data_IF_279626398959
#
_entry.id   IF_279626398959
#
_cell.length_a   1.000
_cell.length_b   1.000
_cell.length_c   1.000
_cell.angle_alpha   90.00
_cell.angle_beta   90.00
_cell.angle_gamma   90.00
#
_symmetry.space_group_name_H-M   'P 1'
#
loop_
_entity.id
_entity.type
_entity.pdbx_description
1 polymer ?
#
# COMPACT_ATOMS: atom_id res chain seq x y z
N UNK A 1 49.36 43.24 -3.91
CA UNK A 1 48.30 43.03 -4.22
C UNK A 1 46.93 42.71 -3.60
N UNK A 2 46.11 43.49 -3.32
CA UNK A 2 45.41 43.67 -1.92
C UNK A 2 43.67 43.39 -1.91
N UNK A 3 44.05 41.92 -2.96
CA UNK A 3 42.77 41.37 -3.19
C UNK A 3 42.49 40.02 -2.64
N UNK A 4 43.69 39.34 -2.21
CA UNK A 4 43.88 37.77 -1.99
C UNK A 4 43.24 37.56 -0.14
N UNK A 5 43.01 39.07 0.26
CA UNK A 5 42.64 38.55 1.99
C UNK A 5 40.77 38.42 2.40
N UNK A 6 39.90 38.91 1.64
CA UNK A 6 38.31 39.39 1.05
C UNK A 6 37.99 38.32 0.13
N UNK A 7 38.68 37.01 -0.14
CA UNK A 7 37.83 35.85 -0.33
C UNK A 7 37.36 35.37 0.93
N UNK A 8 36.75 35.61 1.41
CA UNK A 8 35.53 34.52 2.14
C UNK A 8 35.26 33.65 1.48
N UNK A 9 35.45 32.69 1.56
CA UNK A 9 35.24 31.28 1.30
C UNK A 9 33.34 31.04 1.45
N UNK A 10 32.61 31.79 0.88
CA UNK A 10 31.35 31.46 0.61
C UNK A 10 30.15 30.77 1.11
N UNK A 11 31.14 29.55 1.36
CA UNK A 11 30.30 28.07 2.12
C UNK A 11 30.43 27.86 3.11
N UNK A 12 29.64 27.43 3.96
CA UNK A 12 29.45 26.82 5.55
C UNK A 12 29.03 25.14 5.12
N UNK A 13 29.86 24.24 5.16
CA UNK A 13 30.23 22.93 5.43
C UNK A 13 29.48 22.14 6.74
N UNK A 14 29.10 22.98 7.31
CA UNK A 14 29.14 22.71 8.94
C UNK A 14 30.44 21.31 9.26
N UNK A 15 31.25 21.72 9.48
CA UNK A 15 32.91 20.69 9.50
C UNK A 15 32.33 20.08 11.20
N UNK A 16 32.01 20.95 12.04
CA UNK A 16 31.70 21.28 13.48
C UNK A 16 30.43 19.80 13.78
N UNK A 17 29.45 19.62 12.21
CA UNK A 17 28.96 18.92 12.65
C UNK A 17 28.41 17.57 12.03
N UNK A 18 28.40 16.35 12.38
CA UNK A 18 29.04 14.74 11.68
C UNK A 18 27.02 14.83 11.54
N UNK A 19 26.64 14.38 10.09
CA UNK A 19 26.15 13.84 9.86
C UNK A 19 25.51 12.62 10.41
N UNK A 20 24.13 12.12 10.79
CA UNK A 20 23.21 10.98 11.79
C UNK A 20 22.27 10.72 10.67
N UNK A 21 22.11 9.18 10.85
CA UNK A 21 21.02 8.47 10.01
C UNK A 21 19.92 8.65 11.01
N UNK A 22 19.42 8.82 9.99
CA UNK A 22 17.24 8.66 10.90
C UNK A 22 16.83 7.46 10.84
N UNK A 23 16.41 7.11 12.48
CA UNK A 23 15.73 5.78 12.36
C UNK A 23 14.37 5.70 11.77
N UNK A 24 13.78 4.48 10.89
CA UNK A 24 12.58 4.15 10.50
C UNK A 24 12.15 3.19 11.75
N UNK A 25 10.82 3.87 12.53
CA UNK A 25 11.12 3.36 13.90
C UNK A 25 9.26 2.87 13.51
N UNK A 26 9.34 2.16 12.23
CA UNK A 26 8.06 1.19 12.08
C UNK A 26 8.54 -0.04 12.72
N UNK A 27 7.55 -1.03 13.01
CA UNK A 27 7.96 -2.22 13.86
C UNK A 27 8.56 -3.06 12.55
N UNK A 28 9.20 -3.91 12.61
CA UNK A 28 9.67 -4.68 11.56
C UNK A 28 10.68 -4.40 10.20
N UNK A 29 10.25 -3.00 10.28
CA UNK A 29 10.58 -2.60 8.73
C UNK A 29 11.92 -1.37 8.62
N UNK A 30 12.82 -1.71 9.82
CA UNK A 30 13.81 -0.75 9.78
C UNK A 30 14.79 -1.03 8.77
N UNK A 31 15.00 -2.31 8.22
CA UNK A 31 15.78 -2.96 7.00
C UNK A 31 15.40 -3.17 5.51
N UNK A 32 14.04 -2.39 5.21
CA UNK A 32 13.62 -2.26 4.11
C UNK A 32 14.35 -1.26 3.38
N UNK A 33 14.31 -1.50 2.17
CA UNK A 33 14.92 -0.01 1.35
C UNK A 33 13.99 0.68 1.17
N UNK A 34 14.78 2.33 0.57
CA UNK A 34 13.79 3.62 0.87
C UNK A 34 12.71 3.49 0.23
N UNK A 35 12.74 2.70 -0.81
CA UNK A 35 11.09 2.77 -1.92
C UNK A 35 10.11 1.85 -1.22
N UNK A 36 10.18 1.23 -0.54
CA UNK A 36 9.73 0.06 0.52
C UNK A 36 9.07 1.20 1.53
N UNK A 37 10.40 1.18 2.55
CA UNK A 37 9.62 2.35 3.91
C UNK A 37 8.99 3.92 3.38
N UNK A 38 8.93 4.24 2.14
CA UNK A 38 8.40 5.12 1.58
C UNK A 38 6.97 5.13 1.37
N UNK A 39 6.43 3.71 0.53
CA UNK A 39 5.17 3.40 0.97
C UNK A 39 4.70 3.15 2.11
N UNK A 40 5.21 2.13 3.01
CA UNK A 40 4.91 2.20 4.14
C UNK A 40 4.59 3.43 5.09
N UNK A 41 5.39 4.58 4.81
CA UNK A 41 5.00 5.45 5.61
C UNK A 41 3.72 6.51 4.97
N UNK A 42 3.31 6.38 3.94
CA UNK A 42 2.20 6.67 3.37
C UNK A 42 0.73 5.84 4.25
N UNK A 43 1.25 4.63 4.41
CA UNK A 43 -0.02 3.84 5.23
C UNK A 43 -0.06 4.07 6.45
N UNK A 44 1.21 4.15 7.10
CA UNK A 44 1.45 4.36 8.64
C UNK A 44 2.21 5.83 8.74
N UNK A 45 0.62 6.63 9.45
CA UNK A 45 1.85 7.90 9.73
C UNK A 45 2.52 7.92 10.36
N UNK A 46 4.00 8.66 10.09
CA UNK A 46 5.26 8.57 10.63
C UNK A 46 5.03 8.82 12.24
N UNK A 47 4.61 10.00 12.31
CA UNK A 47 4.45 10.05 14.01
C UNK A 47 3.85 9.50 15.02
N UNK A 48 2.61 8.74 14.56
CA UNK A 48 1.82 7.94 15.13
C UNK A 48 2.32 6.61 15.27
N UNK A 49 2.85 5.62 14.13
CA UNK A 49 3.15 4.87 13.65
C UNK A 49 2.01 3.76 13.57
N UNK A 50 0.61 4.19 13.22
CA UNK A 50 -0.48 3.99 12.71
C UNK A 50 -1.50 4.05 11.57
N UNK A 51 -2.75 3.94 11.34
CA UNK A 51 -3.09 4.07 10.25
C UNK A 51 -4.88 4.14 10.32
N UNK A 52 -5.61 4.82 9.99
CA UNK A 52 -7.39 4.61 9.70
C UNK A 52 -7.29 4.09 8.23
N UNK A 53 -7.73 2.78 7.94
CA UNK A 53 -7.55 2.24 6.71
C UNK A 53 -9.21 2.13 6.26
N UNK A 54 -10.05 2.85 5.24
CA UNK A 54 -11.45 2.37 4.66
C UNK A 54 -11.21 1.19 3.89
N UNK A 55 -11.37 0.17 3.79
CA UNK A 55 -11.55 -0.99 2.88
C UNK A 55 -13.31 -0.65 2.53
N UNK A 56 -13.19 -0.90 1.11
CA UNK A 56 -14.41 -1.11 0.05
C UNK A 56 -14.34 -2.40 -1.30
N UNK A 57 -13.53 -3.10 -0.40
CA UNK A 57 -13.52 -4.06 -1.62
C UNK A 57 -14.24 -5.20 -1.71
N UNK A 58 -15.17 -5.22 -0.85
CA UNK A 58 -16.50 -6.84 -0.23
C UNK A 58 -16.99 -6.79 -1.92
N UNK A 59 -16.96 -6.03 -2.72
CA UNK A 59 -17.60 -6.80 -3.98
C UNK A 59 -16.75 -7.46 -5.05
N UNK A 60 -15.46 -7.39 -4.83
CA UNK A 60 -14.45 -8.27 -5.77
C UNK A 60 -15.07 -9.80 -5.02
N UNK A 61 -15.75 -10.47 -4.78
CA UNK A 61 -16.61 -11.78 -4.56
C UNK A 61 -18.45 -11.70 -3.94
N UNK A 62 -18.80 -10.58 -3.32
CA UNK A 62 -19.88 -10.68 -2.81
C UNK A 62 -21.04 -9.55 -3.94
N UNK A 63 -20.05 -9.09 -4.78
CA UNK A 63 -21.26 -8.52 -5.85
C UNK A 63 -21.52 -6.86 -4.95
N UNK A 64 -22.98 -6.17 -5.31
CA UNK A 64 -23.14 -4.94 -4.68
C UNK A 64 -23.47 -5.43 -3.30
N UNK A 65 -22.58 -5.33 -2.24
CA UNK A 65 -23.17 -5.32 -0.71
C UNK A 65 -23.74 -3.78 -0.32
N UNK A 66 -24.19 -4.34 1.01
CA UNK A 66 -24.81 -2.95 1.62
C UNK A 66 -24.00 -2.31 1.79
N UNK A 67 -24.85 -0.69 1.32
CA UNK A 67 -23.90 -0.09 1.70
C UNK A 67 -22.95 0.84 0.14
N UNK A 68 -22.05 -0.45 -0.51
CA UNK A 68 -21.47 -0.34 -1.44
C UNK A 68 -22.06 -0.48 -2.71
N UNK A 69 -23.45 -0.17 -2.89
CA UNK A 69 -24.06 0.16 -4.00
C UNK A 69 -23.74 1.04 -5.33
N UNK A 70 -23.48 2.18 -4.57
CA UNK A 70 -22.85 3.01 -4.95
C UNK A 70 -21.61 3.82 -4.38
N UNK A 71 -20.52 3.25 -4.78
CA UNK A 71 -19.06 4.09 -3.94
C UNK A 71 -19.54 5.43 -4.35
N UNK A 72 -19.20 6.02 -5.59
CA UNK A 72 -19.85 6.92 -6.42
C UNK A 72 -20.29 8.60 -5.64
N UNK A 73 -21.62 7.63 -4.99
CA UNK A 73 -21.89 8.65 -3.85
C UNK A 73 -22.25 8.57 -2.30
N UNK A 74 -21.80 7.09 -1.81
CA UNK A 74 -22.16 7.38 -0.54
C UNK A 74 -20.59 6.64 0.08
N UNK A 75 -19.71 6.61 -0.58
CA UNK A 75 -18.03 6.32 -0.25
C UNK A 75 -17.31 7.54 -0.50
N UNK A 76 -17.56 8.32 -1.59
CA UNK A 76 -16.85 9.10 -1.79
C UNK A 76 -16.52 10.27 -0.85
N UNK A 77 -17.52 10.28 -0.42
CA UNK A 77 -17.39 11.62 0.64
C UNK A 77 -16.62 11.41 1.71
N UNK A 78 -16.34 10.05 2.10
CA UNK A 78 -15.58 9.46 3.12
C UNK A 78 -13.63 9.39 2.93
N UNK A 79 -13.65 9.56 1.60
CA UNK A 79 -12.17 9.47 0.96
C UNK A 79 -11.06 10.27 1.67
N UNK A 80 -11.43 11.43 1.80
CA UNK A 80 -11.16 12.38 2.79
C UNK A 80 -10.59 12.25 4.27
N UNK A 81 -11.61 11.33 4.87
CA UNK A 81 -11.39 11.71 6.21
C UNK A 81 -9.95 10.48 6.92
N UNK A 82 -10.10 8.76 5.62
CA UNK A 82 -9.41 7.85 6.05
C UNK A 82 -7.95 8.27 5.66
N UNK A 83 -7.08 7.81 6.00
CA UNK A 83 -5.64 8.26 5.77
C UNK A 83 -5.01 6.89 4.97
N UNK A 84 -5.84 5.91 4.31
CA UNK A 84 -5.35 5.08 2.88
C UNK A 84 -6.45 4.03 2.78
N UNK A 85 -7.24 3.80 1.18
CA UNK A 85 -7.94 3.54 0.75
C UNK A 85 -7.63 1.84 0.66
N UNK A 86 -8.75 1.21 1.07
CA UNK A 86 -8.19 -0.04 0.28
C UNK A 86 -9.18 -0.64 -1.18
N UNK A 87 -9.23 -0.72 -1.73
CA UNK A 87 -10.47 -1.41 -2.91
C UNK A 87 -9.93 -1.92 -3.99
N UNK A 88 -10.16 -2.50 -4.87
CA UNK A 88 -9.78 -3.33 -6.13
C UNK A 88 -9.70 -2.32 -7.17
N UNK A 89 -8.81 -2.84 -8.14
CA UNK A 89 -8.32 -2.06 -9.40
C UNK A 89 -9.59 -1.72 -10.41
N UNK A 90 -10.27 -2.38 -9.84
CA UNK A 90 -12.22 -1.92 -10.98
C UNK A 90 -12.27 -0.39 -10.80
N UNK A 91 -13.05 -0.37 -8.99
CA UNK A 91 -13.28 -0.25 -8.51
C UNK A 91 -12.35 1.57 -8.53
N UNK A 92 -10.86 1.44 -7.83
CA UNK A 92 -10.20 2.45 -8.01
C UNK A 92 -10.12 3.50 -9.21
N UNK A 93 -10.17 2.59 -11.10
CA UNK A 93 -10.13 3.60 -11.66
C UNK A 93 -11.13 4.46 -12.50
N UNK A 94 -12.14 3.41 -11.82
CA UNK A 94 -14.21 4.01 -12.67
C UNK A 94 -14.13 4.86 -11.46
N UNK A 95 -14.63 4.98 -9.97
CA UNK A 95 -14.97 5.79 -9.29
C UNK A 95 -14.12 6.41 -8.39
N UNK A 96 -12.97 5.87 -7.91
CA UNK A 96 -12.16 6.96 -7.39
C UNK A 96 -11.50 7.70 -7.98
N UNK A 97 -11.58 9.35 -7.77
CA UNK A 97 -10.99 10.62 -8.18
C UNK A 97 -9.61 10.37 -7.98
N UNK A 98 -8.43 10.17 -8.99
CA UNK A 98 -7.38 10.43 -8.94
C UNK A 98 -7.20 11.69 -8.06
N UNK A 99 -7.41 12.69 -8.39
CA UNK A 99 -7.43 14.02 -7.63
C UNK A 99 -7.75 13.88 -6.00
N UNK A 100 -8.56 13.36 -5.30
CA UNK A 100 -8.31 12.43 -4.02
C UNK A 100 -6.97 12.27 -3.41
N UNK A 101 -5.99 12.36 -3.76
CA UNK A 101 -3.96 11.75 -3.62
C UNK A 101 -3.80 11.49 -2.33
N UNK A 102 -5.45 10.28 -2.13
CA UNK A 102 -4.85 9.33 -1.16
C UNK A 102 -4.04 8.01 -1.54
N UNK A 103 -3.26 7.41 -0.21
CA UNK A 103 -2.78 6.18 -0.46
C UNK A 103 -3.47 5.08 -0.69
N UNK A 104 -3.51 4.43 -1.80
CA UNK A 104 -4.43 2.92 -1.60
C UNK A 104 -3.64 1.55 -1.85
N UNK A 105 -4.22 1.10 -0.70
CA UNK A 105 -4.20 -0.71 -1.14
C UNK A 105 -4.92 -1.39 -2.17
N UNK A 106 -4.45 -2.19 -2.83
CA UNK A 106 -5.16 -2.67 -4.32
C UNK A 106 -5.11 -4.36 -3.49
N UNK A 107 -6.63 -4.58 -3.53
CA UNK A 107 -6.90 -6.45 -3.60
C UNK A 107 -6.35 -6.93 -4.66
N UNK A 108 -5.35 -7.65 -4.15
CA UNK A 108 -5.14 -8.53 -5.67
C UNK A 108 -4.89 -9.79 -5.34
N UNK A 109 -6.07 -10.75 -4.73
CA UNK A 109 -6.68 -11.69 -4.77
C UNK A 109 -8.09 -11.90 -5.09
N UNK A 110 -8.79 -12.58 -5.46
CA UNK A 110 -10.00 -12.78 -5.69
C UNK A 110 -10.15 -13.83 -6.78
N UNK A 111 -11.17 -14.16 -7.35
CA UNK A 111 -11.61 -15.19 -8.55
C UNK A 111 -12.33 -16.13 -7.59
N UNK A 112 -13.46 -16.44 -6.73
CA UNK A 112 -14.05 -16.56 -5.53
C UNK A 112 -15.65 -16.05 -5.41
N UNK A 113 -16.42 -16.13 -5.16
CA UNK A 113 -17.73 -15.82 -5.12
C UNK A 113 -18.43 -16.54 -3.55
N UNK A 114 -19.71 -15.75 -3.21
CA UNK A 114 -20.57 -16.52 -1.98
C UNK A 114 -21.22 -17.63 -2.16
N UNK A 115 -20.99 -17.76 -3.55
CA UNK A 115 -21.80 -18.96 -4.22
C UNK A 115 -20.68 -20.17 -4.59
N UNK A 116 -19.66 -20.10 -4.30
CA UNK A 116 -18.51 -21.24 -4.16
C UNK A 116 -17.79 -21.27 -3.26
N UNK A 117 -16.67 -21.98 -2.83
CA UNK A 117 -15.74 -22.21 -1.91
C UNK A 117 -15.03 -20.86 -1.96
N UNK A 118 -15.04 -20.12 -0.25
CA UNK A 118 -14.74 -18.88 -0.47
C UNK A 118 -13.17 -19.25 -0.29
N UNK A 119 -12.76 -19.81 0.07
CA UNK A 119 -10.96 -19.99 0.34
C UNK A 119 -10.44 -20.21 -1.31
N UNK A 120 -11.09 -20.35 -2.30
CA UNK A 120 -10.54 -20.31 -3.80
C UNK A 120 -10.09 -19.28 -5.02
N UNK A 121 -9.18 -18.67 -3.94
CA UNK A 121 -8.85 -17.43 -4.40
C UNK A 121 -7.31 -17.79 -5.49
N UNK A 122 -7.09 -16.73 -6.39
CA UNK A 122 -6.22 -16.36 -7.21
C UNK A 122 -5.79 -15.31 -7.22
N UNK A 123 -4.44 -15.03 -7.68
CA UNK A 123 -3.72 -13.43 -7.53
C UNK A 123 -4.46 -12.90 -8.69
N UNK A 124 -5.55 -11.48 -8.06
CA UNK A 124 -6.44 -10.81 -9.29
C UNK A 124 -5.61 -9.78 -10.32
N UNK A 125 -4.50 -9.36 -9.76
CA UNK A 125 -3.48 -8.38 -9.74
C UNK A 125 -2.57 -8.60 -10.41
N UNK A 126 -1.80 -8.31 -11.65
CA UNK A 126 -0.03 -8.61 -11.88
C UNK A 126 0.58 -7.24 -10.94
N UNK A 127 1.82 -7.15 -10.31
CA UNK A 127 2.24 -6.60 -10.19
C UNK A 127 3.02 -5.14 -10.52
N UNK A 128 2.78 -5.71 -12.03
CA UNK A 128 2.74 -4.58 -13.08
C UNK A 128 1.84 -3.32 -13.15
N UNK A 129 0.62 -4.09 -12.96
CA UNK A 129 -0.53 -2.98 -12.86
C UNK A 129 -0.67 -2.39 -11.49
N UNK A 130 0.02 -3.16 -10.56
CA UNK A 130 0.03 -2.25 -9.02
C UNK A 130 0.84 -1.26 -9.21
N UNK A 131 1.94 -1.49 -9.73
CA UNK A 131 2.94 -0.18 -9.95
C UNK A 131 2.36 0.60 -10.89
N UNK A 132 1.43 0.26 -12.05
CA UNK A 132 1.06 1.30 -12.70
C UNK A 132 -0.41 2.23 -12.17
N UNK A 133 -0.61 1.83 -11.03
CA UNK A 133 -1.85 2.61 -10.35
C UNK A 133 -0.93 3.14 -8.91
N UNK A 134 0.28 2.98 -8.77
CA UNK A 134 0.89 3.60 -7.70
C UNK A 134 0.27 3.17 -6.58
N UNK A 135 0.30 2.08 -5.98
CA UNK A 135 -0.01 1.56 -4.95
C UNK A 135 0.91 2.06 -3.64
N UNK A 136 0.10 2.08 -2.46
CA UNK A 136 1.24 1.86 -1.42
C UNK A 136 1.39 0.19 -1.29
N UNK A 137 0.63 -0.46 -1.18
CA UNK A 137 0.42 -2.01 -1.24
C UNK A 137 -0.77 -2.69 -2.02
N UNK A 138 -0.26 -4.08 -2.04
CA UNK A 138 -1.19 -5.39 -2.36
C UNK A 138 -1.61 -5.92 -1.43
N UNK A 139 -2.75 -6.50 -1.27
CA UNK A 139 -3.53 -7.07 -0.33
C UNK A 139 -3.64 -8.49 -0.77
N UNK A 140 -4.03 -9.43 -0.31
CA UNK A 140 -4.77 -10.48 -0.72
C UNK A 140 -4.81 -11.46 0.36
N UNK A 141 -6.12 -12.78 0.51
CA UNK A 141 -6.35 -13.41 1.65
C UNK A 141 -5.48 -14.13 1.85
N UNK A 142 -5.10 -15.27 3.03
CA UNK A 142 -4.85 -16.39 3.35
C UNK A 142 -5.60 -16.51 4.31
N UNK A 143 -5.89 -18.50 4.11
CA UNK A 143 -6.72 -19.28 4.69
C UNK A 143 -6.55 -20.47 5.26
N UNK A 144 -5.99 -20.28 6.78
CA UNK A 144 -5.71 -21.31 7.75
C UNK A 144 -6.83 -22.21 7.43
N UNK A 145 -6.66 -23.39 7.66
CA UNK A 145 -7.60 -24.46 7.86
C UNK A 145 -8.40 -24.39 6.96
N UNK A 146 -8.80 -23.68 5.54
CA UNK A 146 -9.83 -24.08 4.54
C UNK A 146 -8.86 -25.17 3.44
N UNK A 147 -10.17 -25.37 2.82
CA UNK A 147 -9.95 -26.33 1.69
C UNK A 147 -8.78 -25.88 0.52
N UNK A 148 -8.64 -24.52 0.38
CA UNK A 148 -7.77 -24.19 -0.42
C UNK A 148 -6.32 -22.77 0.40
N UNK A 149 -6.16 -23.73 1.58
CA UNK A 149 -5.38 -23.37 2.47
C UNK A 149 -3.56 -22.91 1.44
N UNK A 150 -3.53 -24.21 1.13
CA UNK A 150 -1.52 -24.26 -0.16
C UNK A 150 -1.77 -23.34 -0.44
N UNK A 151 -2.83 -22.95 -1.41
CA UNK A 151 -2.91 -22.15 -3.02
C UNK A 151 -3.02 -20.90 -2.00
N UNK A 152 -3.97 -20.36 -1.01
CA UNK A 152 -4.03 -19.46 0.09
C UNK A 152 -2.13 -18.65 -0.24
N UNK A 153 -1.79 -19.19 0.47
CA UNK A 153 -0.28 -18.99 0.76
C UNK A 153 0.72 -19.13 -0.50
N UNK A 154 0.42 -19.72 -1.12
CA UNK A 154 1.24 -19.36 -2.52
C UNK A 154 0.74 -18.48 -3.09
N UNK A 155 -0.62 -17.73 -3.12
CA UNK A 155 -0.94 -16.19 -3.60
C UNK A 155 0.10 -15.73 -2.75
N UNK A 156 0.17 -15.49 -1.50
CA UNK A 156 0.74 -14.56 -0.48
C UNK A 156 2.96 -14.63 -0.92
N UNK A 157 2.86 -15.57 -1.23
CA UNK A 157 4.49 -15.98 -1.76
C UNK A 157 4.82 -15.48 -3.19
N UNK A 158 3.78 -15.57 -4.19
CA UNK A 158 3.80 -14.49 -5.52
C UNK A 158 4.29 -13.08 -5.19
N UNK A 159 3.13 -12.24 -4.70
CA UNK A 159 3.34 -11.51 -4.29
C UNK A 159 4.18 -10.99 -3.69
N UNK A 160 4.98 -11.41 -2.74
CA UNK A 160 5.85 -11.14 -2.12
C UNK A 160 7.41 -10.81 -2.77
N UNK A 161 7.29 -12.05 -3.65
CA UNK A 161 8.86 -12.31 -4.51
C UNK A 161 8.15 -11.47 -5.85
N UNK A 162 6.90 -10.74 -6.45
CA UNK A 162 7.39 -10.21 -7.10
C UNK A 162 7.36 -8.37 -6.59
N UNK A 163 7.00 -8.14 -5.24
CA UNK A 163 7.19 -7.04 -4.45
C UNK A 163 8.34 -6.76 -4.43
N UNK A 164 8.85 -7.23 -4.23
CA UNK A 164 10.73 -7.29 -3.41
C UNK A 164 11.53 -6.69 -4.67
N UNK A 165 11.07 -7.02 -5.81
CA UNK A 165 11.54 -6.77 -7.34
C UNK A 165 11.25 -4.95 -7.14
N UNK A 166 10.61 -4.47 -6.79
CA UNK A 166 9.57 -2.96 -6.79
C UNK A 166 9.35 -2.39 -5.69
N UNK A 167 10.27 -2.51 -4.51
CA UNK A 167 9.52 -2.44 -3.38
C UNK A 167 8.50 -2.20 -2.88
N UNK A 168 7.14 -2.73 -3.39
CA UNK A 168 6.05 -2.73 -2.65
C UNK A 168 5.31 -3.97 -1.91
N UNK A 169 4.92 -3.37 -0.39
CA UNK A 169 4.72 -4.10 0.60
C UNK A 169 3.62 -5.10 0.23
N UNK A 170 3.50 -5.79 1.42
CA UNK A 170 2.46 -6.76 0.75
C UNK A 170 1.26 -7.19 1.63
N UNK A 171 0.11 -7.21 1.99
CA UNK A 171 -0.90 -7.02 2.97
C UNK A 171 -0.88 -8.82 3.16
N UNK A 172 -1.34 -9.39 4.11
CA UNK A 172 -1.83 -10.62 4.04
C UNK A 172 -2.81 -10.50 4.89
N UNK A 173 -4.21 -11.11 4.63
CA UNK A 173 -5.25 -10.72 5.62
C UNK A 173 -5.37 -12.50 5.68
N UNK A 174 -6.36 -12.43 6.94
CA UNK A 174 -6.40 -13.79 7.51
C UNK A 174 -8.15 -13.73 7.12
N UNK A 175 -8.50 -14.37 6.27
CA UNK A 175 -9.90 -14.92 5.58
C UNK A 175 -10.54 -15.90 6.73
#
# INVERSE_FOLDING_TARGET
MADLDDIKDGKDFHTDKPQTNTLFALKGCGALDWGMQSRLARIFNPKTRKTVMLAFDHGYFQGPTTGLERIDINIAPLFEYADVLMCTRGILRSVVPPAINKPVVLRASGANSILTELSNEAVAVAMDDAVRLNSCAAAAQVYIGSEHEHQSIKNIIQLIDAGLRVGMPIMAVTG
#
